data_IF_787207527460
#
_entry.id   IF_787207527460
#
_cell.length_a   1.000
_cell.length_b   1.000
_cell.length_c   1.000
_cell.angle_alpha   90.00
_cell.angle_beta   90.00
_cell.angle_gamma   90.00
#
_symmetry.space_group_name_H-M   'P 1'
#
loop_
_entity.id
_entity.type
_entity.pdbx_description
1 polymer ?
#
# COMPACT_ATOMS: atom_id res chain seq x y z
N UNK A 1 -18.96 -16.38 20.58
CA UNK A 1 -18.03 -15.50 20.78
C UNK A 1 -17.07 -15.51 19.46
N UNK A 2 -16.25 -16.62 19.17
CA UNK A 2 -15.43 -16.50 18.48
C UNK A 2 -16.24 -16.14 17.03
N UNK A 3 -17.25 -16.97 16.69
CA UNK A 3 -17.61 -16.62 15.56
C UNK A 3 -18.23 -14.73 14.97
N UNK A 4 -18.36 -14.21 16.79
CA UNK A 4 -18.73 -12.80 16.50
C UNK A 4 -17.39 -12.11 16.56
N UNK A 5 -16.67 -12.42 17.02
CA UNK A 5 -15.40 -12.32 16.64
C UNK A 5 -14.63 -11.86 15.44
N UNK A 6 -14.91 -13.04 14.66
CA UNK A 6 -14.29 -13.37 13.08
C UNK A 6 -15.36 -12.66 12.01
N UNK A 7 -16.57 -12.20 12.39
CA UNK A 7 -17.46 -11.42 11.75
C UNK A 7 -17.77 -9.92 11.95
N UNK A 8 -16.55 -9.60 13.31
CA UNK A 8 -16.39 -8.38 13.20
C UNK A 8 -15.32 -7.99 12.39
N UNK A 9 -14.31 -9.00 13.08
CA UNK A 9 -12.81 -8.99 11.73
C UNK A 9 -13.28 -8.69 10.40
N UNK A 10 -14.11 -10.16 9.67
CA UNK A 10 -13.95 -9.59 8.47
C UNK A 10 -15.11 -8.52 7.90
N UNK A 11 -15.63 -7.96 8.98
CA UNK A 11 -16.49 -6.83 8.78
C UNK A 11 -15.65 -5.41 8.79
N UNK A 12 -14.77 -5.42 9.44
CA UNK A 12 -13.43 -3.97 9.48
C UNK A 12 -12.59 -4.53 8.66
N UNK A 13 -11.89 -5.67 8.17
CA UNK A 13 -11.10 -5.22 6.77
C UNK A 13 -11.81 -5.31 5.82
N UNK A 14 -13.22 -5.64 5.41
CA UNK A 14 -14.61 -5.15 4.26
C UNK A 14 -14.13 -3.71 4.20
N UNK A 15 -14.49 -2.83 5.19
CA UNK A 15 -14.33 -1.43 5.22
C UNK A 15 -13.20 -1.02 4.87
N UNK A 16 -12.22 -1.10 5.66
CA UNK A 16 -11.11 -0.92 5.02
C UNK A 16 -10.60 -0.74 3.32
N UNK A 17 -10.91 -1.89 3.08
CA UNK A 17 -10.64 -3.07 1.70
C UNK A 17 -11.88 -1.96 0.79
N UNK A 18 -12.92 -1.67 1.03
CA UNK A 18 -13.85 -0.83 0.55
C UNK A 18 -13.56 0.23 0.44
N UNK A 19 -12.92 0.86 1.20
CA UNK A 19 -12.23 2.36 1.11
C UNK A 19 -11.02 2.46 0.15
N UNK A 20 -10.26 1.60 0.17
CA UNK A 20 -8.99 1.46 -0.71
C UNK A 20 -9.26 1.21 -1.75
N UNK A 21 -10.64 0.29 -2.32
CA UNK A 21 -10.71 0.43 -3.58
C UNK A 21 -11.79 0.97 -4.35
N UNK A 22 -12.52 1.68 -3.20
CA UNK A 22 -12.98 3.00 -4.39
C UNK A 22 -12.09 3.99 -4.43
N UNK A 23 -10.87 4.57 -3.35
CA UNK A 23 -10.00 5.61 -3.65
C UNK A 23 -9.17 5.55 -4.88
N UNK A 24 -8.99 4.29 -5.11
CA UNK A 24 -7.85 3.88 -6.60
C UNK A 24 -9.12 4.01 -7.77
N UNK A 25 -10.39 2.97 -7.74
CA UNK A 25 -11.91 3.60 -8.54
C UNK A 25 -11.46 5.16 -9.13
N UNK A 26 -11.47 6.13 -8.00
CA UNK A 26 -11.84 7.43 -7.81
C UNK A 26 -10.38 8.48 -8.85
N UNK A 27 -9.14 7.61 -8.44
CA UNK A 27 -8.17 8.46 -8.96
C UNK A 27 -8.48 8.29 -10.60
N UNK A 28 -8.91 7.49 -10.96
CA UNK A 28 -8.74 6.93 -12.33
C UNK A 28 -7.36 6.17 -12.45
N UNK A 29 -7.46 5.87 -14.51
CA UNK A 29 -6.35 5.48 -15.07
C UNK A 29 -5.71 6.38 -15.51
N UNK A 30 -4.16 6.00 -15.51
CA UNK A 30 -3.16 7.06 -15.72
C UNK A 30 -2.32 7.43 -14.89
N UNK A 31 -2.71 7.57 -13.52
CA UNK A 31 -2.22 8.08 -12.72
C UNK A 31 -1.83 6.95 -11.55
N UNK A 32 -1.35 5.77 -12.19
CA UNK A 32 -0.78 5.42 -10.59
C UNK A 32 -0.10 5.97 -9.69
N UNK A 33 1.00 6.74 -9.48
CA UNK A 33 1.15 7.36 -8.40
C UNK A 33 0.03 8.16 -7.30
N UNK A 34 -0.87 8.78 -8.20
CA UNK A 34 -1.79 9.58 -7.83
C UNK A 34 -2.93 8.36 -7.35
N UNK A 35 -3.01 7.20 -7.54
CA UNK A 35 -4.11 6.10 -7.01
C UNK A 35 -3.64 5.26 -5.84
N UNK A 36 -1.90 4.74 -5.84
CA UNK A 36 -1.27 4.71 -4.45
C UNK A 36 -1.89 6.18 -3.24
N UNK A 37 -1.71 6.89 -3.79
CA UNK A 37 -1.55 8.00 -2.90
C UNK A 37 -3.22 7.67 -2.45
N UNK A 38 -3.92 8.08 -3.16
CA UNK A 38 -5.24 8.21 -2.58
C UNK A 38 -5.36 6.47 -1.88
N UNK A 39 -5.41 5.51 -2.34
CA UNK A 39 -5.20 4.67 -1.22
C UNK A 39 -4.64 4.32 -0.28
N UNK A 40 -3.01 5.19 0.16
CA UNK A 40 -2.83 5.32 1.37
C UNK A 40 -4.05 6.43 2.12
N UNK A 41 -3.96 7.39 1.66
CA UNK A 41 -5.09 8.41 2.33
C UNK A 41 -6.45 7.99 2.86
N UNK A 42 -6.85 7.02 1.66
CA UNK A 42 -8.38 6.54 2.74
C UNK A 42 -8.08 5.45 3.30
N UNK A 43 -6.99 4.60 3.66
CA UNK A 43 -6.60 3.76 4.75
C UNK A 43 -6.56 4.55 6.06
N UNK A 44 -5.41 5.52 5.61
CA UNK A 44 -4.98 6.14 7.30
C UNK A 44 -6.50 6.91 7.75
N UNK A 45 -7.54 7.64 6.55
CA UNK A 45 -8.82 8.02 6.77
C UNK A 45 -9.94 7.20 7.22
N UNK A 46 -10.28 5.73 6.94
CA UNK A 46 -10.81 4.96 7.46
C UNK A 46 -9.88 4.50 9.18
N UNK A 47 -8.78 4.45 9.11
CA UNK A 47 -8.14 4.24 10.67
C UNK A 47 -8.50 4.90 11.63
N UNK A 48 -8.28 6.85 11.17
CA UNK A 48 -8.89 7.87 11.95
C UNK A 48 -10.15 7.62 12.55
N UNK A 49 -11.15 7.13 11.59
CA UNK A 49 -12.50 7.35 11.91
C UNK A 49 -13.41 6.36 12.53
N UNK A 50 -12.40 5.36 12.53
CA UNK A 50 -12.86 3.91 12.98
C UNK A 50 -11.74 3.23 14.16
N UNK A 51 -11.28 3.31 15.20
CA UNK A 51 -10.38 3.52 15.93
C UNK A 51 -10.08 2.15 17.08
N UNK A 52 -11.49 1.88 17.11
CA UNK A 52 -12.18 1.01 17.44
C UNK A 52 -11.93 -0.69 16.66
N UNK A 53 -12.40 -0.16 15.36
CA UNK A 53 -12.40 -1.36 14.20
C UNK A 53 -10.54 -1.24 13.63
N UNK A 54 -9.85 -0.52 13.57
CA UNK A 54 -8.52 -0.82 13.10
C UNK A 54 -7.88 -1.43 13.97
N UNK A 55 -7.79 -1.00 15.75
CA UNK A 55 -6.99 -2.14 16.71
C UNK A 55 -7.96 -3.35 16.48
N UNK A 56 -8.75 -4.00 16.22
CA UNK A 56 -9.02 -5.25 16.34
C UNK A 56 -8.37 -5.78 15.34
N UNK A 57 -8.23 -5.53 14.22
CA UNK A 57 -7.38 -6.09 13.09
C UNK A 57 -6.25 -5.86 13.41
N UNK A 58 -5.39 -4.20 13.64
CA UNK A 58 -3.98 -3.99 13.13
C UNK A 58 -3.42 -3.59 15.09
N UNK A 59 -4.09 -4.04 16.30
CA UNK A 59 -3.46 -4.04 17.21
C UNK A 59 -3.22 -5.10 17.99
N UNK A 60 -3.18 -5.17 19.17
CA UNK A 60 -2.92 -6.35 20.08
C UNK A 60 -3.72 -7.31 19.84
N UNK A 61 -3.05 -8.83 19.33
CA UNK A 61 -3.58 -9.59 19.50
C UNK A 61 -4.69 -10.31 20.39
N UNK A 62 -6.00 -10.74 20.21
CA UNK A 62 -7.24 -11.30 21.32
C UNK A 62 -6.25 -12.52 21.68
N UNK A 63 -6.24 -12.63 22.89
CA UNK A 63 -5.92 -13.98 23.37
C UNK A 63 -6.98 -14.90 23.47
N UNK A 64 -6.18 -15.91 22.59
CA UNK A 64 -6.95 -17.41 22.36
C UNK A 64 -8.05 -17.42 21.17
N UNK A 65 -7.62 -16.43 20.95
CA UNK A 65 -8.35 -16.20 19.53
C UNK A 65 -7.71 -16.47 18.33
N UNK A 66 -7.81 -17.48 17.39
CA UNK A 66 -6.90 -18.16 16.04
C UNK A 66 -8.24 -17.95 15.01
N UNK A 67 -7.35 -16.43 14.39
CA UNK A 67 -8.30 -16.16 12.85
C UNK A 67 -8.37 -17.65 12.24
N UNK A 68 -9.68 -17.66 11.54
CA UNK A 68 -10.05 -18.83 10.57
C UNK A 68 -9.86 -18.24 8.87
N UNK A 69 -9.18 -18.85 8.34
CA UNK A 69 -9.05 -18.86 6.22
C UNK A 69 -9.94 -17.41 5.89
N UNK A 70 -11.01 -17.90 6.19
CA UNK A 70 -11.88 -16.78 5.99
C UNK A 70 -11.72 -15.27 6.25
N UNK A 71 -10.76 -14.86 6.85
CA UNK A 71 -10.44 -13.45 7.32
C UNK A 71 -9.04 -13.19 5.96
N UNK A 72 -8.44 -14.34 5.58
CA UNK A 72 -7.67 -13.76 4.52
C UNK A 72 -7.89 -13.53 3.35
N UNK A 73 -9.18 -13.70 2.36
CA UNK A 73 -9.39 -12.31 1.69
C UNK A 73 -9.79 -11.61 1.68
N UNK A 74 -10.94 -11.07 2.72
CA UNK A 74 -11.03 -9.43 3.50
C UNK A 74 -9.22 -8.86 4.00
N UNK A 75 -8.98 -8.98 4.07
CA UNK A 75 -7.39 -8.98 5.04
C UNK A 75 -6.25 -8.49 3.71
N UNK A 76 -6.50 -8.95 2.67
CA UNK A 76 -5.66 -9.00 1.50
C UNK A 76 -6.44 -7.78 0.62
N UNK A 77 -7.36 -7.54 0.85
CA UNK A 77 -7.97 -5.90 -0.21
C UNK A 77 -6.91 -4.88 -0.75
N UNK A 78 -6.85 -4.58 0.53
CA UNK A 78 -5.85 -3.23 1.12
C UNK A 78 -4.50 -3.28 0.73
N UNK A 79 -3.99 -4.44 -0.06
CA UNK A 79 -2.40 -4.78 -0.59
C UNK A 79 -2.50 -5.22 -2.22
N UNK A 80 -3.80 -5.94 -2.42
CA UNK A 80 -4.68 -5.90 -3.89
C UNK A 80 -4.50 -4.48 -4.50
N UNK A 81 -5.40 -3.43 -4.09
CA UNK A 81 -5.22 -1.83 -4.21
C UNK A 81 -4.18 -1.70 -4.69
N UNK A 82 -3.29 -1.26 -4.09
CA UNK A 82 -1.91 -0.79 -3.77
C UNK A 82 -0.60 -1.74 -4.79
N UNK A 83 -1.14 -3.11 -5.09
CA UNK A 83 -0.52 -3.71 -5.73
C UNK A 83 -1.02 -3.37 -7.44
N UNK A 84 -2.26 -2.93 -7.51
CA UNK A 84 -2.92 -2.40 -8.52
C UNK A 84 -1.96 -1.22 -9.20
N UNK A 85 -1.56 -0.54 -8.43
CA UNK A 85 -1.06 0.75 -9.03
C UNK A 85 0.37 0.40 -9.44
N UNK A 86 0.95 -0.76 -8.47
CA UNK A 86 2.28 -0.68 -9.24
C UNK A 86 2.26 -1.91 -10.31
N UNK A 87 0.85 -2.54 -10.93
CA UNK A 87 0.62 -3.40 -12.17
C UNK A 87 0.46 -2.26 -12.99
N UNK A 88 -0.51 -1.37 -12.93
CA UNK A 88 -0.87 -0.31 -13.88
C UNK A 88 0.64 0.37 -14.38
N UNK A 89 1.18 0.81 -13.83
CA UNK A 89 2.82 1.58 -13.54
C UNK A 89 3.64 0.66 -14.60
N UNK A 90 3.58 -1.22 -14.29
CA UNK A 90 4.87 -1.51 -14.92
C UNK A 90 3.90 -1.85 -16.74
N UNK A 91 2.96 -2.07 -16.58
CA UNK A 91 2.22 -2.29 -17.99
C UNK A 91 2.03 -0.73 -18.85
N UNK A 92 2.01 -0.02 -18.26
CA UNK A 92 2.37 1.34 -18.51
C UNK A 92 3.47 1.79 -19.24
N UNK A 93 4.93 0.76 -18.53
CA UNK A 93 6.02 1.51 -18.92
C UNK A 93 6.89 2.33 -18.20
N UNK A 94 5.79 2.95 -16.95
CA UNK A 94 6.26 4.45 -15.82
C UNK A 94 7.07 3.72 -14.57
N UNK A 95 7.24 2.15 -14.31
CA UNK A 95 7.39 1.75 -13.26
C UNK A 95 9.18 1.70 -13.12
N UNK A 96 9.65 2.62 -12.41
CA UNK A 96 11.04 2.39 -12.33
C UNK A 96 11.81 1.97 -12.06
N UNK A 97 13.30 1.07 -12.15
CA UNK A 97 13.88 0.58 -11.26
C UNK A 97 14.50 1.41 -10.13
N UNK A 98 14.82 1.55 -8.78
CA UNK A 98 15.39 2.53 -7.87
C UNK A 98 16.78 1.81 -7.94
N UNK A 99 17.63 3.15 -8.42
CA UNK A 99 18.93 2.44 -8.32
C UNK A 99 19.71 2.29 -6.66
N UNK A 100 20.77 0.91 -6.90
CA UNK A 100 21.54 0.47 -6.07
C UNK A 100 21.06 -0.08 -4.92
N UNK A 101 19.84 -0.45 -5.69
CA UNK A 101 19.04 -1.53 -4.49
C UNK A 101 18.95 -2.98 -5.21
N UNK A 102 20.38 -4.08 -5.06
CA UNK A 102 20.39 -4.90 -4.88
C UNK A 102 19.56 -5.75 -4.26
N UNK A 103 18.62 -6.75 -4.02
CA UNK A 103 18.32 -7.71 -3.34
C UNK A 103 18.83 -8.75 -3.49
N UNK A 104 18.80 -9.42 -1.64
CA UNK A 104 19.42 -10.62 -1.83
C UNK A 104 18.52 -11.53 -2.53
N UNK A 105 18.80 -12.93 -2.84
CA UNK A 105 18.06 -13.96 -3.51
C UNK A 105 17.60 -14.81 -2.76
N UNK A 106 17.60 -14.78 -1.15
CA UNK A 106 16.11 -15.29 -0.66
C UNK A 106 15.12 -14.53 -0.46
N UNK A 107 15.47 -13.00 -0.40
CA UNK A 107 14.09 -12.39 -0.52
C UNK A 107 13.49 -12.21 -2.02
N UNK A 108 14.22 -12.58 -3.11
CA UNK A 108 13.52 -12.36 -4.35
C UNK A 108 12.83 -13.63 -4.48
N UNK A 109 13.66 -14.74 -3.64
CA UNK A 109 12.70 -15.99 -3.50
C UNK A 109 11.80 -16.25 -3.05
N UNK A 110 11.45 -15.64 -1.74
CA UNK A 110 10.64 -15.64 -1.39
C UNK A 110 9.15 -14.40 -2.74
N UNK A 111 9.39 -13.37 -3.04
CA UNK A 111 9.03 -12.94 -3.54
C UNK A 111 7.74 -13.76 -4.84
N UNK A 112 9.35 -14.25 -5.45
CA UNK A 112 8.58 -15.14 -6.71
C UNK A 112 7.23 -15.99 -5.64
N UNK A 113 8.03 -16.42 -5.31
CA UNK A 113 6.76 -18.14 -4.37
C UNK A 113 5.10 -17.12 -4.08
N UNK A 114 5.53 -15.13 -3.12
CA UNK A 114 4.31 -14.74 -2.75
C UNK A 114 3.58 -14.27 -4.48
N UNK A 115 4.14 -13.82 -5.63
CA UNK A 115 3.57 -13.49 -6.90
C UNK A 115 2.97 -14.91 -7.44
N UNK A 116 3.48 -16.04 -7.66
CA UNK A 116 3.02 -16.88 -7.50
C UNK A 116 1.53 -17.54 -6.65
N UNK A 117 1.72 -17.27 -5.86
CA UNK A 117 0.12 -17.79 -4.83
C UNK A 117 -0.66 -16.88 -5.19
N UNK A 118 -0.21 -15.03 -5.35
CA UNK A 118 -1.49 -14.47 -5.47
C UNK A 118 -2.09 -14.14 -6.45
N UNK A 119 -1.63 -14.86 -7.64
CA UNK A 119 -1.27 -14.68 -8.84
C UNK A 119 -1.11 -13.30 -9.56
N UNK A 120 -0.11 -12.58 -9.10
CA UNK A 120 0.48 -11.51 -10.16
C UNK A 120 1.56 -11.56 -10.82
N UNK A 121 1.78 -10.82 -11.80
CA UNK A 121 2.76 -10.83 -13.02
C UNK A 121 3.79 -9.07 -12.71
N UNK A 122 4.41 -9.25 -11.62
CA UNK A 122 5.39 -8.52 -11.34
C UNK A 122 6.61 -8.88 -11.10
N UNK A 123 7.66 -8.21 -11.53
CA UNK A 123 9.30 -8.37 -10.87
C UNK A 123 9.55 -8.34 -9.44
N UNK A 124 9.58 -9.51 -9.24
CA UNK A 124 10.30 -9.77 -7.51
C UNK A 124 10.59 -9.37 -6.73
N UNK A 125 11.55 -8.03 -7.29
CA UNK A 125 12.20 -7.02 -6.17
C UNK A 125 11.01 -6.02 -6.74
N UNK A 126 10.54 -5.75 -7.36
CA UNK A 126 8.69 -4.78 -7.53
C UNK A 126 7.88 -5.46 -6.55
N UNK A 127 7.63 -6.48 -6.26
CA UNK A 127 6.40 -6.97 -5.58
C UNK A 127 7.49 -6.97 -3.82
N UNK A 128 8.60 -7.14 -3.60
CA UNK A 128 8.91 -7.17 -2.49
C UNK A 128 9.05 -5.54 -1.67
N UNK A 129 9.71 -4.67 -2.90
CA UNK A 129 9.13 -2.91 -2.41
C UNK A 129 8.16 -2.81 -1.93
N UNK A 130 7.24 -3.58 -3.02
CA UNK A 130 5.68 -3.44 -2.80
C UNK A 130 4.91 -3.53 -1.08
N UNK A 131 5.45 -4.90 -0.72
CA UNK A 131 5.38 -5.22 0.32
C UNK A 131 5.84 -4.82 1.74
N UNK A 132 7.40 -4.47 1.62
CA UNK A 132 8.06 -3.37 2.58
C UNK A 132 7.35 -2.51 2.43
N UNK A 133 6.64 -1.35 1.77
CA UNK A 133 6.25 -0.06 1.63
C UNK A 133 4.24 -0.08 2.37
N UNK A 134 3.82 -1.35 1.83
CA UNK A 134 2.55 -1.95 2.91
C UNK A 134 2.75 -1.73 4.38
N UNK A 135 3.75 -2.52 4.86
CA UNK A 135 3.92 -3.12 6.02
C UNK A 135 4.29 -1.42 6.72
N UNK A 136 5.52 -0.47 5.91
CA UNK A 136 6.09 0.80 6.07
C UNK A 136 4.47 1.89 6.30
N UNK A 137 3.38 1.33 5.92
CA UNK A 137 2.12 2.37 5.54
C UNK A 137 1.32 1.95 6.65
N UNK A 138 1.35 0.86 7.08
CA UNK A 138 0.78 0.65 8.86
C UNK A 138 1.65 0.79 9.52
N UNK A 139 2.79 0.56 9.51
CA UNK A 139 3.54 1.21 10.51
C UNK A 139 3.09 2.83 10.84
N UNK A 140 3.38 4.01 9.52
CA UNK A 140 2.40 4.88 10.00
C UNK A 140 1.56 5.42 10.40
N UNK A 141 0.24 4.73 10.29
CA UNK A 141 -1.13 4.61 10.87
C UNK A 141 -1.60 3.69 11.94
N UNK A 142 -0.38 3.10 12.17
CA UNK A 142 -0.60 2.17 13.80
C UNK A 142 0.00 3.62 15.07
N UNK A 143 1.71 4.48 14.31
CA UNK A 143 2.13 5.51 15.25
C UNK A 143 1.03 6.76 14.98
N UNK A 144 -0.06 6.43 14.63
CA UNK A 144 -0.86 8.14 14.55
C UNK A 144 -1.79 7.12 15.00
N UNK A 145 -3.08 6.23 15.00
CA UNK A 145 -3.96 6.16 15.52
C UNK A 145 -3.56 5.44 16.85
N UNK A 146 -2.70 5.18 17.47
CA UNK A 146 -2.21 4.96 18.79
C UNK A 146 -1.55 5.96 19.47
N UNK A 147 -1.29 6.94 19.09
CA UNK A 147 -0.48 8.52 19.77
C UNK A 147 0.35 8.46 19.95
N UNK A 148 1.80 7.62 19.01
CA UNK A 148 2.72 7.79 19.33
C UNK A 148 3.56 9.16 18.66
N UNK A 149 2.79 9.57 17.84
CA UNK A 149 2.44 11.17 17.13
C UNK A 149 2.66 11.72 18.31
N UNK A 150 1.98 11.68 19.03
CA UNK A 150 1.75 13.15 20.11
C UNK A 150 2.84 13.98 20.87
N UNK A 151 2.82 15.00 20.96
CA UNK A 151 3.90 16.23 20.70
C UNK A 151 5.04 15.45 20.33
N UNK A 152 5.27 15.03 18.97
CA UNK A 152 6.25 14.67 18.03
C UNK A 152 6.02 15.27 16.47
N UNK A 153 4.13 14.55 16.10
CA UNK A 153 4.33 15.37 14.70
C UNK A 153 2.95 16.01 14.61
N UNK A 154 2.88 17.18 14.20
CA UNK A 154 1.44 18.17 14.91
C UNK A 154 0.51 18.17 13.42
N UNK A 155 1.59 18.40 12.16
CA UNK A 155 1.26 18.32 10.68
C UNK A 155 1.30 16.89 10.15
N UNK A 156 -0.12 16.08 10.75
CA UNK A 156 0.41 14.88 10.72
C UNK A 156 -0.24 14.05 8.95
N UNK A 157 -0.82 15.46 8.47
CA UNK A 157 -1.80 15.39 7.28
C UNK A 157 -0.30 15.58 6.15
N UNK A 158 -0.03 16.05 6.07
CA UNK A 158 1.13 16.77 5.35
C UNK A 158 2.77 15.48 5.57
N UNK A 159 2.57 14.78 6.97
CA UNK A 159 4.14 14.29 7.16
C UNK A 159 3.17 12.66 6.52
N UNK A 160 2.04 12.32 6.67
CA UNK A 160 1.86 11.14 5.96
C UNK A 160 1.94 10.95 4.28
N UNK A 161 1.50 12.25 4.03
CA UNK A 161 1.31 12.34 2.23
C UNK A 161 3.03 12.66 2.35
N UNK A 162 4.04 13.05 2.58
CA UNK A 162 5.13 13.05 2.31
C UNK A 162 5.68 11.47 2.27
N UNK A 163 5.77 11.00 3.68
CA UNK A 163 5.58 9.70 3.96
C UNK A 163 5.67 8.93 3.03
N UNK A 164 3.90 8.63 2.49
CA UNK A 164 3.72 8.26 1.30
C UNK A 164 3.85 7.98 -0.03
N UNK A 165 3.99 9.38 -0.63
CA UNK A 165 4.99 9.49 -1.56
C UNK A 165 6.31 8.93 -1.81
N UNK A 166 7.56 9.16 -0.39
CA UNK A 166 8.45 8.45 -0.40
C UNK A 166 8.17 7.15 -0.41
N UNK A 167 7.48 6.42 -0.13
CA UNK A 167 6.93 4.63 -0.28
C UNK A 167 6.74 4.67 -1.88
N UNK A 168 6.04 5.25 -2.49
CA UNK A 168 5.56 5.10 -4.04
C UNK A 168 7.29 5.27 -4.68
N UNK A 169 7.79 6.48 -4.58
CA UNK A 169 9.41 6.23 -4.93
C UNK A 169 10.17 5.26 -4.50
N UNK A 170 10.27 4.80 -3.20
CA UNK A 170 10.66 3.17 -3.06
C UNK A 170 10.38 2.65 -3.77
N UNK A 171 9.08 1.81 -4.18
CA UNK A 171 8.81 1.29 -5.16
C UNK A 171 9.32 1.28 -6.49
N UNK A 172 9.18 2.44 -7.00
CA UNK A 172 9.45 2.81 -8.28
C UNK A 172 8.08 4.00 -9.39
N UNK A 173 7.10 3.93 -8.23
CA UNK A 173 6.03 4.24 -9.04
C UNK A 173 6.41 5.83 -9.32
N UNK A 174 5.83 6.43 -10.47
CA UNK A 174 5.59 7.63 -11.09
C UNK A 174 5.23 8.77 -9.72
N UNK A 175 6.10 9.87 -10.03
CA UNK A 175 5.39 11.19 -9.34
C UNK A 175 3.47 11.21 -9.17
N UNK A 176 3.03 11.59 -8.41
CA UNK A 176 1.15 11.77 -8.56
C UNK A 176 0.65 12.92 -9.53
N UNK A 177 0.02 12.72 -10.57
CA UNK A 177 -0.14 13.75 -11.20
C UNK A 177 0.40 13.36 -13.02
N UNK A 178 1.97 13.08 -12.56
CA UNK A 178 2.59 12.76 -13.83
C UNK A 178 2.16 12.13 -15.13
N UNK A 179 1.39 12.46 -16.13
CA UNK A 179 0.65 11.33 -17.22
C UNK A 179 1.81 10.43 -17.64
N UNK A 180 1.34 9.43 -17.56
CA UNK A 180 1.70 7.89 -18.22
C UNK A 180 2.13 8.62 -19.53
N UNK A 181 3.34 8.86 -19.65
CA UNK A 181 3.93 9.42 -21.01
C UNK A 181 3.85 11.19 -20.97
N UNK A 182 5.51 11.51 -20.79
CA UNK A 182 6.08 12.13 -21.42
C UNK A 182 7.50 11.94 -21.84
N UNK A 183 7.93 11.65 -23.03
CA UNK A 183 9.29 11.65 -23.67
C UNK A 183 10.06 12.29 -23.31
N UNK A 184 10.80 12.20 -22.28
CA UNK A 184 11.99 13.25 -22.12
C UNK A 184 12.96 13.13 -23.59
N UNK A 185 12.14 14.13 -24.97
CA UNK A 185 12.92 14.86 -25.60
C UNK A 185 14.14 15.16 -25.25
N UNK A 186 15.28 15.04 -24.51
CA UNK A 186 16.68 15.66 -24.30
C UNK A 186 17.16 15.96 -25.51
N UNK A 187 16.80 17.90 -25.80
CA UNK A 187 17.45 18.42 -26.65
C UNK A 187 18.94 17.87 -27.27
N UNK A 188 19.47 17.72 -28.30
CA UNK A 188 20.50 17.92 -29.04
C UNK A 188 20.90 19.73 -29.36
N UNK A 189 21.85 19.90 -29.06
CA UNK A 189 22.24 21.03 -28.85
C UNK A 189 22.84 21.39 -30.28
N UNK A 190 22.79 22.20 -30.91
CA UNK A 190 23.46 22.25 -32.54
C UNK A 190 25.07 23.18 -32.05
N UNK A 191 25.39 22.56 -33.07
CA UNK A 191 27.19 23.05 -33.59
C UNK A 191 27.79 24.12 -32.48
#
# INVERSE_FOLDING_TARGET
RDELLTALIVDAYDAVGAAAERAAAAAGSGDPGGSWLAVCRAVRAWALAHPHEYALIYGSPVPGYAAPAATVEPASRVGLALLGAVREALEAGTLTEPAGCSMPEPVRGDARQLAERIGVDLPPESLARAVAAWAQLFGLVNFEVFGQFDRMIEARAEFFATAATGLARGIGLPEPGSPAGTESTSGAAPA
#
